data_IF_349845571758
#
_entry.id   IF_349845571758
#
_cell.length_a   1.000
_cell.length_b   1.000
_cell.length_c   1.000
_cell.angle_alpha   90.00
_cell.angle_beta   90.00
_cell.angle_gamma   90.00
#
_symmetry.space_group_name_H-M   'P 1'
#
loop_
_entity.id
_entity.type
_entity.pdbx_description
1 polymer ?
#
# COMPACT_ATOMS: atom_id res chain seq x y z
N UNK A 1 0.49 26.81 -10.38
CA UNK A 1 1.33 25.97 -10.73
C UNK A 1 0.99 26.71 -12.61
N UNK A 2 2.44 27.04 -12.93
CA UNK A 2 2.23 27.45 -14.64
C UNK A 2 1.80 26.54 -15.77
N UNK A 3 1.38 26.94 -17.00
CA UNK A 3 1.29 26.17 -17.91
C UNK A 3 2.03 25.28 -18.17
N UNK A 4 3.74 25.72 -18.16
CA UNK A 4 4.82 24.90 -18.50
C UNK A 4 5.11 23.87 -17.35
N UNK A 5 4.72 24.21 -16.43
CA UNK A 5 5.28 23.35 -15.34
C UNK A 5 4.33 22.06 -15.37
N UNK A 6 3.34 22.66 -15.90
CA UNK A 6 1.97 21.45 -16.07
C UNK A 6 2.31 20.37 -16.82
N UNK A 7 3.07 21.09 -18.00
CA UNK A 7 3.11 19.87 -19.17
C UNK A 7 4.59 18.74 -18.48
N UNK A 8 5.71 19.97 -18.00
CA UNK A 8 6.52 18.77 -17.52
C UNK A 8 5.89 18.10 -16.84
N UNK A 9 5.07 18.03 -15.62
CA UNK A 9 4.44 17.35 -14.76
C UNK A 9 3.70 16.05 -15.50
N UNK A 10 2.67 16.47 -16.48
CA UNK A 10 2.32 15.54 -17.48
C UNK A 10 3.29 14.73 -17.92
N UNK A 11 4.20 14.91 -19.00
CA UNK A 11 5.10 14.03 -19.40
C UNK A 11 6.02 13.49 -18.30
N UNK A 12 6.14 13.61 -17.10
CA UNK A 12 6.88 12.95 -16.26
C UNK A 12 6.09 11.42 -15.44
N UNK A 13 4.56 12.44 -15.45
CA UNK A 13 3.66 10.87 -14.76
C UNK A 13 3.24 10.55 -16.03
N UNK A 14 3.50 10.61 -17.53
CA UNK A 14 3.45 9.83 -18.32
C UNK A 14 4.39 8.98 -18.83
N UNK A 15 5.48 8.76 -18.09
CA UNK A 15 6.69 7.73 -18.39
C UNK A 15 6.67 7.14 -16.66
N UNK A 16 5.33 7.06 -16.03
CA UNK A 16 5.38 6.16 -14.61
C UNK A 16 5.71 6.80 -13.68
N UNK A 17 6.34 8.32 -14.01
CA UNK A 17 6.92 8.30 -12.12
C UNK A 17 6.28 8.44 -11.15
N UNK A 18 5.88 8.16 -10.07
CA UNK A 18 5.16 8.84 -9.15
C UNK A 18 5.22 10.73 -8.86
N UNK A 19 4.43 11.00 -8.27
CA UNK A 19 4.15 12.13 -7.43
C UNK A 19 5.46 12.92 -7.23
N UNK A 20 5.89 11.91 -6.36
CA UNK A 20 6.84 12.43 -5.33
C UNK A 20 8.09 11.95 -6.27
N UNK A 21 8.47 11.18 -6.76
CA UNK A 21 9.54 11.33 -8.05
C UNK A 21 9.89 12.48 -8.83
N UNK A 22 8.27 12.79 -9.57
CA UNK A 22 8.39 13.58 -10.35
C UNK A 22 8.80 15.29 -9.40
N UNK A 23 8.49 15.51 -8.70
CA UNK A 23 8.77 16.46 -7.68
C UNK A 23 10.54 16.58 -7.29
N UNK A 24 11.21 15.38 -6.65
CA UNK A 24 11.87 15.58 -7.02
C UNK A 24 13.16 15.23 -8.29
N UNK A 25 12.28 15.25 -9.38
CA UNK A 25 13.00 15.45 -10.49
C UNK A 25 13.36 16.86 -10.71
N UNK A 26 11.91 17.67 -10.69
CA UNK A 26 11.49 18.68 -10.60
C UNK A 26 12.80 19.82 -9.81
N UNK A 27 12.50 19.81 -8.64
CA UNK A 27 13.18 20.19 -7.75
C UNK A 27 14.85 20.16 -8.20
N UNK A 28 15.64 18.86 -8.78
CA UNK A 28 16.79 18.17 -9.07
C UNK A 28 17.33 19.54 -10.35
N UNK A 29 16.63 19.41 -11.60
CA UNK A 29 16.98 19.25 -12.83
C UNK A 29 16.40 21.40 -13.33
N UNK A 30 15.09 21.04 -12.70
CA UNK A 30 14.67 22.50 -12.75
C UNK A 30 14.86 24.05 -12.01
N UNK A 31 15.15 23.36 -10.54
CA UNK A 31 15.49 23.87 -9.17
C UNK A 31 13.77 24.58 -8.46
N UNK A 32 13.08 24.10 -9.31
CA UNK A 32 11.34 23.87 -9.25
C UNK A 32 11.37 23.15 -7.39
N UNK A 33 10.73 23.68 -6.61
CA UNK A 33 10.47 23.10 -5.26
C UNK A 33 8.98 22.99 -5.23
N UNK A 34 8.14 21.76 -5.37
CA UNK A 34 6.82 21.53 -5.02
C UNK A 34 5.98 20.74 -4.06
N UNK A 35 5.26 20.79 -3.19
CA UNK A 35 4.43 19.53 -2.68
C UNK A 35 3.85 18.86 -3.47
N UNK A 36 4.06 17.20 -3.23
CA UNK A 36 3.77 16.24 -4.48
C UNK A 36 2.45 16.37 -3.85
N UNK A 37 1.59 16.39 -3.02
CA UNK A 37 0.09 16.76 -3.14
C UNK A 37 -0.19 17.72 -4.05
N UNK A 38 0.61 19.07 -4.50
CA UNK A 38 0.43 19.96 -5.88
C UNK A 38 -0.34 19.13 -7.08
N UNK A 39 0.85 17.91 -7.69
CA UNK A 39 0.48 16.82 -8.29
C UNK A 39 -0.61 15.87 -8.35
N UNK A 40 -1.01 15.34 -6.97
CA UNK A 40 -2.00 14.65 -6.99
C UNK A 40 -3.47 15.31 -6.93
N UNK A 41 -3.25 17.01 -6.50
CA UNK A 41 -4.40 17.51 -6.89
C UNK A 41 -4.83 18.05 -8.60
N UNK A 42 -3.69 18.28 -9.59
CA UNK A 42 -3.54 17.93 -10.66
C UNK A 42 -4.43 16.63 -11.39
N UNK A 43 -3.81 15.55 -10.94
CA UNK A 43 -4.20 13.88 -11.80
C UNK A 43 -5.77 13.91 -11.09
N UNK A 44 -5.84 14.35 -9.89
CA UNK A 44 -7.30 14.22 -9.67
C UNK A 44 -8.40 15.50 -10.58
N UNK A 45 -7.86 16.39 -10.66
CA UNK A 45 -8.81 17.60 -11.61
C UNK A 45 -8.75 16.56 -12.94
N UNK A 46 -8.14 16.32 -13.43
CA UNK A 46 -7.53 15.76 -14.70
C UNK A 46 -8.86 14.37 -15.10
N UNK A 47 -8.11 13.72 -13.91
CA UNK A 47 -9.35 12.24 -14.11
C UNK A 47 -10.68 12.96 -13.71
N UNK A 48 -11.71 14.30 -13.29
CA UNK A 48 -13.06 14.78 -13.47
C UNK A 48 -13.22 15.06 -14.34
N UNK A 49 -12.62 16.06 -15.64
CA UNK A 49 -12.11 16.37 -16.22
C UNK A 49 -12.23 15.24 -18.13
N UNK A 50 -12.24 13.89 -17.34
CA UNK A 50 -12.26 12.60 -18.17
C UNK A 50 -10.70 12.40 -18.87
N UNK A 51 -10.15 13.45 -18.06
CA UNK A 51 -8.38 12.57 -18.52
C UNK A 51 -7.71 11.56 -17.53
N UNK A 52 -6.74 9.99 -18.57
CA UNK A 52 -6.30 9.67 -18.30
C UNK A 52 -4.64 9.47 -17.37
N UNK A 53 -4.12 10.56 -16.69
CA UNK A 53 -3.19 10.81 -15.82
C UNK A 53 -2.90 9.66 -14.75
N UNK A 54 -4.06 9.54 -13.96
CA UNK A 54 -4.65 8.88 -12.88
C UNK A 54 -4.28 7.03 -13.23
N UNK A 55 -4.08 6.61 -14.44
CA UNK A 55 -3.50 5.23 -14.83
C UNK A 55 -2.09 5.18 -14.87
N UNK A 56 -1.57 5.84 -15.03
CA UNK A 56 -0.11 5.74 -14.74
C UNK A 56 0.33 6.30 -13.38
N UNK A 57 -0.16 6.18 -12.51
CA UNK A 57 -0.08 6.00 -11.03
C UNK A 57 0.63 4.27 -10.78
N UNK A 58 1.69 4.10 -10.24
CA UNK A 58 2.13 2.63 -10.09
C UNK A 58 0.92 2.24 -8.65
N UNK A 59 0.67 2.59 -7.89
CA UNK A 59 -0.67 2.52 -6.91
C UNK A 59 -1.87 2.39 -7.13
N UNK A 60 -2.35 1.82 -8.08
CA UNK A 60 -4.26 1.73 -8.16
C UNK A 60 -4.82 1.66 -6.65
N UNK A 61 -5.28 2.81 -6.27
CA UNK A 61 -6.12 2.79 -5.25
C UNK A 61 -7.15 1.32 -5.12
N UNK A 62 -6.54 0.25 -4.45
CA UNK A 62 -7.52 -0.66 -4.37
C UNK A 62 -8.38 0.10 -3.53
N UNK A 63 -10.17 0.03 -3.69
CA UNK A 63 -10.91 0.54 -2.93
C UNK A 63 -10.51 -0.68 -1.51
N UNK A 64 -9.82 0.48 -0.36
CA UNK A 64 -9.96 -0.02 0.75
C UNK A 64 -10.86 -1.38 0.86
N UNK A 65 -10.99 -2.33 2.03
CA UNK A 65 -11.93 -3.28 2.12
C UNK A 65 -12.56 -2.63 3.22
N UNK A 66 -13.77 -2.01 3.16
CA UNK A 66 -14.56 -1.65 3.92
C UNK A 66 -14.70 -2.86 5.35
N UNK A 67 -14.75 -2.51 6.26
CA UNK A 67 -14.06 -3.30 7.86
C UNK A 67 -15.86 -3.85 8.01
N UNK A 68 -17.48 -3.83 7.46
CA UNK A 68 -18.32 -3.82 7.50
C UNK A 68 -18.84 -4.68 6.00
N UNK A 69 -19.96 -5.26 6.12
CA UNK A 69 -20.32 -5.49 5.23
C UNK A 69 -20.31 -6.96 4.35
N UNK A 70 -19.05 -7.82 5.06
CA UNK A 70 -18.88 -8.96 3.91
C UNK A 70 -18.42 -10.49 5.25
N UNK A 71 -19.34 -11.35 5.45
CA UNK A 71 -18.99 -12.54 5.95
C UNK A 71 -17.70 -12.94 5.20
N UNK A 72 -16.68 -13.46 6.36
CA UNK A 72 -15.41 -14.15 5.85
C UNK A 72 -15.59 -15.16 5.17
N UNK A 73 -15.31 -15.16 3.47
CA UNK A 73 -16.36 -16.72 3.03
C UNK A 73 -14.58 -17.27 2.79
N UNK A 74 -13.66 -17.15 3.28
CA UNK A 74 -12.70 -18.19 3.27
C UNK A 74 -12.87 -19.39 3.65
N UNK A 75 -12.99 -19.64 5.06
CA UNK A 75 -13.76 -20.18 6.27
C UNK A 75 -12.71 -20.60 7.13
N UNK A 76 -12.76 -21.13 7.97
CA UNK A 76 -11.45 -21.70 8.55
C UNK A 76 -10.57 -23.29 8.02
N UNK A 77 -9.44 -22.96 8.67
CA UNK A 77 -8.52 -24.10 8.05
C UNK A 77 -9.07 -25.69 7.97
N UNK A 78 -9.71 -25.86 7.27
CA UNK A 78 -10.46 -27.77 7.42
C UNK A 78 -9.10 -28.78 8.00
N UNK A 79 -9.97 -29.22 8.89
CA UNK A 79 -9.16 -29.98 9.91
C UNK A 79 -7.65 -29.13 10.63
N UNK A 80 -8.08 -28.31 11.14
CA UNK A 80 -6.92 -27.35 12.02
C UNK A 80 -7.05 -28.39 13.54
N UNK A 81 -5.99 -28.79 13.29
CA UNK A 81 -5.69 -29.29 14.90
C UNK A 81 -5.25 -28.06 16.12
N UNK A 82 -6.05 -27.88 17.20
CA UNK A 82 -5.80 -27.07 17.71
C UNK A 82 -4.22 -27.41 18.82
N UNK A 83 -3.36 -25.81 19.08
CA UNK A 83 -2.59 -26.04 19.63
C UNK A 83 -2.38 -26.91 20.69
N UNK A 84 -3.53 -26.74 21.52
CA UNK A 84 -3.90 -28.21 22.76
C UNK A 84 -3.63 -29.29 22.49
N UNK A 85 -3.64 -29.87 21.54
CA UNK A 85 -2.99 -31.15 20.97
C UNK A 85 -1.88 -31.73 20.55
N UNK A 86 -0.87 -30.56 20.81
CA UNK A 86 0.86 -30.48 20.23
C UNK A 86 1.25 -32.24 21.26
N UNK A 87 2.22 -32.71 20.69
CA UNK A 87 2.63 -33.25 21.53
C UNK A 87 3.75 -32.73 22.65
N UNK A 88 3.26 -33.43 23.70
CA UNK A 88 4.30 -32.92 24.99
C UNK A 88 6.06 -32.97 24.86
N UNK A 89 6.29 -33.28 23.93
CA UNK A 89 7.67 -33.36 23.09
C UNK A 89 8.10 -31.89 23.05
N UNK A 90 7.27 -31.20 22.41
CA UNK A 90 7.11 -30.04 21.78
C UNK A 90 7.97 -29.03 22.43
N UNK A 91 6.95 -29.14 23.94
CA UNK A 91 7.44 -28.30 24.90
C UNK A 91 9.32 -28.57 25.33
N UNK A 92 9.55 -29.66 25.16
CA UNK A 92 10.95 -29.71 25.68
C UNK A 92 11.80 -29.41 24.68
N UNK A 93 11.68 -28.62 23.59
CA UNK A 93 12.21 -27.97 22.56
C UNK A 93 12.97 -28.68 21.97
N UNK A 94 13.58 -29.90 22.10
CA UNK A 94 14.94 -30.71 22.29
C UNK A 94 14.95 -31.28 20.70
N UNK A 95 14.12 -31.12 19.57
CA UNK A 95 13.89 -31.18 18.33
C UNK A 95 13.86 -30.28 17.40
N UNK A 96 14.85 -30.64 16.38
CA UNK A 96 14.59 -29.63 15.36
C UNK A 96 12.96 -30.28 14.16
N UNK A 97 12.42 -28.93 13.98
CA UNK A 97 11.84 -29.07 13.13
C UNK A 97 10.23 -28.65 13.38
N UNK A 98 10.49 -28.88 14.71
CA UNK A 98 9.18 -27.78 15.43
C UNK A 98 9.13 -26.10 15.33
N UNK A 99 8.44 -25.87 14.28
CA UNK A 99 8.29 -24.35 14.09
C UNK A 99 7.41 -23.64 15.39
N UNK A 100 7.55 -22.59 16.27
CA UNK A 100 6.79 -21.84 16.25
C UNK A 100 6.28 -20.76 16.05
N UNK A 101 5.45 -20.16 15.78
CA UNK A 101 4.87 -18.78 15.23
C UNK A 101 4.25 -17.64 16.51
N UNK A 102 5.31 -16.86 16.89
CA UNK A 102 4.33 -16.05 18.22
C UNK A 102 3.69 -15.08 17.52
N UNK A 103 2.46 -14.51 17.80
CA UNK A 103 1.34 -13.99 17.59
C UNK A 103 1.07 -12.81 18.66
N UNK A 104 2.23 -11.60 18.16
CA UNK A 104 2.36 -10.69 19.17
C UNK A 104 0.70 -9.75 19.14
N UNK A 105 0.14 -9.91 20.03
CA UNK A 105 -1.11 -9.01 19.87
C UNK A 105 -0.72 -7.69 20.64
N UNK A 106 -1.07 -6.21 20.02
CA UNK A 106 -1.10 -5.44 21.03
C UNK A 106 -2.27 -5.03 21.89
N UNK A 107 -1.67 -4.14 23.24
CA UNK A 107 -3.62 -3.79 23.77
C UNK A 107 -4.06 -3.20 23.08
N UNK A 108 -5.15 -3.52 23.70
CA UNK A 108 -6.29 -3.59 22.97
C UNK A 108 -6.85 -4.04 21.41
N UNK A 109 -6.21 -4.77 20.97
CA UNK A 109 -5.85 -5.42 19.37
C UNK A 109 -5.76 -4.72 18.45
N UNK A 110 -4.45 -3.39 19.14
CA UNK A 110 -3.78 -3.05 18.33
C UNK A 110 -2.42 -3.36 18.37
N UNK A 111 -2.22 -3.32 16.75
CA UNK A 111 -0.70 -3.76 16.33
C UNK A 111 0.02 -2.64 16.81
N UNK A 112 1.01 -2.90 17.44
CA UNK A 112 2.24 -1.98 17.40
C UNK A 112 3.17 -1.06 16.47
#
# INVERSE_FOLDING_TARGET
VTPEITKWINQLIWQDLSPEQTVGYLKREMGISLHHETIYRLIYKDKINGGDLWQHLRIAKKPYRKRYGSYERRGKIKNRVSIDKRPKIVDKKQRIGDWEGDTIVGRDHKSA
#
